data_IF_264705202543
#
_entry.id   IF_264705202543
#
_cell.length_a   1.000
_cell.length_b   1.000
_cell.length_c   1.000
_cell.angle_alpha   90.00
_cell.angle_beta   90.00
_cell.angle_gamma   90.00
#
_symmetry.space_group_name_H-M   'P 1'
#
loop_
_entity.id
_entity.type
_entity.pdbx_description
1 polymer ?
#
# COMPACT_ATOMS: atom_id res chain seq x y z
N UNK A 1 4.48 33.92 7.16
CA UNK A 1 4.86 33.11 6.17
C UNK A 1 4.35 31.08 6.80
N UNK A 2 3.34 31.08 6.21
CA UNK A 2 2.88 29.50 6.37
C UNK A 2 3.76 28.53 5.47
N UNK A 3 4.47 27.61 6.66
CA UNK A 3 5.05 26.50 5.73
C UNK A 3 4.39 26.01 5.40
N UNK A 4 4.99 25.10 3.85
CA UNK A 4 4.30 24.59 3.38
C UNK A 4 3.34 23.30 3.99
N UNK A 5 2.15 22.89 3.92
CA UNK A 5 1.29 22.22 4.64
C UNK A 5 1.98 20.95 3.97
N UNK A 6 2.47 19.65 4.74
CA UNK A 6 2.86 18.89 5.02
C UNK A 6 1.64 18.05 4.06
N UNK A 7 2.10 17.05 2.60
CA UNK A 7 0.85 16.16 2.48
C UNK A 7 0.96 14.75 3.22
N UNK A 8 -0.42 13.93 3.14
CA UNK A 8 0.21 12.64 2.94
C UNK A 8 0.54 12.07 1.73
N UNK A 9 1.35 10.87 2.17
CA UNK A 9 2.09 9.71 1.21
C UNK A 9 1.33 8.50 0.97
N UNK A 10 1.60 7.51 0.46
CA UNK A 10 1.45 6.13 -0.37
C UNK A 10 2.64 5.58 0.70
N UNK A 11 2.75 4.58 1.53
CA UNK A 11 3.61 3.63 1.74
C UNK A 11 3.14 2.20 1.08
N UNK A 12 3.84 2.19 -0.04
CA UNK A 12 3.79 0.57 -0.64
C UNK A 12 4.28 -0.30 -0.23
N UNK A 13 3.71 -1.24 0.80
CA UNK A 13 4.59 -2.28 1.51
C UNK A 13 4.83 -3.99 0.15
N UNK A 14 6.39 -3.56 0.03
CA UNK A 14 6.79 -4.43 -0.76
C UNK A 14 7.87 -5.76 -0.11
N UNK A 15 7.55 -5.73 0.67
CA UNK A 15 8.57 -6.35 1.83
C UNK A 15 7.82 -7.63 2.66
N UNK A 16 6.67 -8.46 1.82
CA UNK A 16 5.97 -9.34 2.50
C UNK A 16 6.48 -11.22 2.03
N UNK A 17 6.21 -11.50 2.80
CA UNK A 17 7.09 -13.57 2.90
C UNK A 17 6.49 -14.09 1.58
N UNK A 18 5.35 -13.80 0.80
CA UNK A 18 5.11 -14.22 -0.43
C UNK A 18 5.55 -15.66 -0.21
N UNK A 19 5.05 -16.40 1.00
CA UNK A 19 5.29 -18.10 1.22
C UNK A 19 4.55 -19.19 0.55
N UNK A 20 3.00 -18.47 0.03
CA UNK A 20 2.22 -19.34 -0.41
C UNK A 20 2.33 -19.09 -2.20
N UNK A 21 3.22 -18.64 -2.66
CA UNK A 21 3.26 -18.76 -4.00
C UNK A 21 4.60 -19.73 -4.43
N UNK A 22 4.43 -20.02 -5.72
CA UNK A 22 5.84 -20.93 -5.68
C UNK A 22 7.40 -20.84 -5.84
N UNK A 23 8.05 -21.29 -5.17
CA UNK A 23 9.14 -20.45 -4.16
C UNK A 23 10.48 -20.25 -5.96
N UNK A 24 9.72 -20.30 -6.55
CA UNK A 24 10.24 -20.01 -7.99
C UNK A 24 10.17 -18.68 -8.80
N UNK A 25 8.90 -18.46 -8.45
CA UNK A 25 8.25 -17.31 -9.15
C UNK A 25 8.04 -16.33 -7.69
N UNK A 26 8.84 -15.07 -8.02
CA UNK A 26 8.48 -14.23 -7.15
C UNK A 26 7.20 -13.13 -7.11
N UNK A 27 6.09 -13.10 -6.55
CA UNK A 27 4.34 -13.00 -6.22
C UNK A 27 4.36 -11.52 -7.42
N UNK A 28 5.21 -10.77 -6.91
CA UNK A 28 5.41 -9.17 -7.21
C UNK A 28 5.68 -8.89 -8.72
N UNK A 29 6.52 -9.90 -9.23
CA UNK A 29 7.24 -9.78 -10.29
C UNK A 29 6.26 -10.01 -11.24
N UNK A 30 5.47 -10.86 -11.19
CA UNK A 30 4.39 -11.76 -11.87
C UNK A 30 3.92 -10.40 -13.35
N UNK A 31 3.79 -10.60 -14.46
CA UNK A 31 2.91 -10.08 -15.23
C UNK A 31 1.74 -9.51 -14.83
N UNK A 32 1.26 -8.34 -15.11
CA UNK A 32 0.12 -7.51 -14.47
C UNK A 32 -0.41 -6.18 -15.23
N UNK A 33 -1.16 -6.47 -16.15
CA UNK A 33 -1.39 -5.14 -16.87
C UNK A 33 -1.41 -3.75 -15.69
N UNK A 34 -0.93 -2.56 -16.20
CA UNK A 34 -1.58 -1.25 -15.24
C UNK A 34 -3.00 -0.67 -15.61
N UNK A 35 -3.88 0.03 -14.60
CA UNK A 35 -5.13 0.32 -14.72
C UNK A 35 -5.30 1.00 -16.18
N UNK A 36 -4.65 1.96 -16.74
CA UNK A 36 -4.49 2.50 -18.14
C UNK A 36 -3.92 1.56 -19.24
N UNK A 37 -3.80 0.30 -19.37
CA UNK A 37 -3.45 -0.87 -20.12
C UNK A 37 -1.83 -1.34 -20.29
N UNK A 38 -1.20 -0.72 -19.75
CA UNK A 38 0.01 -0.52 -20.36
C UNK A 38 0.66 -2.33 -19.51
N UNK A 39 1.36 -2.86 -19.95
CA UNK A 39 2.21 -3.92 -19.81
C UNK A 39 2.69 -3.19 -18.26
N UNK A 40 2.52 -4.02 -17.47
CA UNK A 40 3.17 -4.17 -15.99
C UNK A 40 3.54 -5.75 -15.48
N UNK A 41 4.11 -5.63 -13.85
CA UNK A 41 4.07 -6.18 -13.08
C UNK A 41 2.88 -6.33 -11.99
N UNK A 42 2.54 -6.74 -10.86
CA UNK A 42 1.72 -7.01 -9.60
C UNK A 42 1.97 -5.68 -8.96
N UNK A 43 3.43 -5.46 -8.62
CA UNK A 43 3.55 -4.52 -7.55
C UNK A 43 3.73 -2.96 -8.32
N UNK A 44 4.19 -3.19 -9.61
CA UNK A 44 4.25 -1.48 -10.69
C UNK A 44 2.95 -1.36 -10.91
N UNK A 45 1.82 -2.11 -10.80
CA UNK A 45 0.56 -1.64 -11.57
C UNK A 45 -0.14 -0.78 -9.69
N UNK A 46 -0.09 -1.84 -8.96
CA UNK A 46 -0.70 -1.01 -7.70
C UNK A 46 0.13 0.28 -7.65
N UNK A 47 1.91 0.60 -7.79
CA UNK A 47 2.34 1.26 -7.66
C UNK A 47 2.01 2.62 -8.55
N UNK A 48 1.55 2.49 -9.74
CA UNK A 48 1.19 3.35 -10.81
C UNK A 48 -0.20 3.63 -10.26
N UNK A 49 -1.31 2.74 -9.77
CA UNK A 49 -2.58 3.18 -9.10
C UNK A 49 -2.56 4.63 -8.40
N UNK A 50 -1.65 4.53 -6.98
CA UNK A 50 -0.93 5.54 -6.50
C UNK A 50 -0.15 6.36 -6.53
N UNK A 51 0.48 6.53 -7.53
CA UNK A 51 1.46 7.59 -8.01
C UNK A 51 0.22 8.50 -8.99
N UNK A 52 -0.55 8.29 -9.46
CA UNK A 52 -1.76 8.91 -9.95
C UNK A 52 -2.34 10.15 -8.74
N UNK A 53 -2.01 9.36 -7.76
CA UNK A 53 -3.38 10.19 -6.99
C UNK A 53 -2.08 11.07 -5.87
N UNK A 54 -1.26 9.92 -5.09
CA UNK A 54 -0.05 11.05 -4.40
C UNK A 54 1.54 10.34 -4.73
N UNK A 55 2.36 11.32 -3.82
CA UNK A 55 3.61 10.60 -3.75
C UNK A 55 3.62 9.21 -3.27
N UNK A 56 4.89 8.21 -3.71
CA UNK A 56 4.81 6.91 -3.24
C UNK A 56 6.21 6.96 -2.29
N UNK A 57 6.05 6.18 -1.48
CA UNK A 57 7.45 5.24 -0.62
C UNK A 57 7.04 3.91 -0.62
N UNK A 58 7.81 3.37 -1.79
CA UNK A 58 8.10 2.12 -1.82
C UNK A 58 8.76 1.20 -0.49
N UNK A 59 8.84 0.56 0.54
CA UNK A 59 8.93 -0.56 1.06
C UNK A 59 9.14 -1.92 0.78
N UNK A 60 10.73 -1.43 -0.19
CA UNK A 60 11.34 -3.06 -0.18
C UNK A 60 12.14 -4.10 0.44
N UNK A 61 12.12 -5.38 0.28
CA UNK A 61 13.01 -6.00 1.42
C UNK A 61 14.48 -5.80 1.04
N UNK A 62 14.76 -5.44 -0.09
CA UNK A 62 16.36 -5.29 -0.62
C UNK A 62 16.49 -4.49 -2.24
N UNK A 63 18.17 -4.55 -2.37
CA UNK A 63 18.07 -4.20 -3.53
C UNK A 63 18.20 -5.64 -4.71
N UNK A 64 17.04 -5.11 -6.01
CA UNK A 64 17.16 -6.04 -6.79
C UNK A 64 16.06 -5.60 -7.90
N UNK A 65 15.43 -6.67 -8.66
CA UNK A 65 14.66 -6.10 -9.55
C UNK A 65 13.59 -5.77 -9.31
N UNK A 66 12.39 -5.85 -8.28
CA UNK A 66 11.68 -4.93 -7.35
C UNK A 66 12.16 -3.97 -7.24
N UNK A 67 12.61 -3.52 -6.58
CA UNK A 67 13.38 -2.31 -6.76
C UNK A 67 14.16 -1.25 -7.33
N UNK A 68 14.17 -2.21 -8.61
CA UNK A 68 14.67 -1.09 -10.05
C UNK A 68 13.19 -0.41 -10.34
N UNK A 69 12.74 -1.68 -10.66
CA UNK A 69 11.49 -1.47 -11.44
C UNK A 69 10.20 -0.64 -10.52
N UNK A 70 10.19 -0.89 -9.57
CA UNK A 70 9.30 0.32 -8.83
C UNK A 70 9.80 1.81 -9.04
N UNK A 71 11.56 1.68 -8.73
CA UNK A 71 11.77 2.63 -8.68
C UNK A 71 11.82 3.69 -10.24
N UNK A 72 11.91 2.95 -11.54
CA UNK A 72 11.88 3.39 -12.77
C UNK A 72 9.97 3.80 -12.88
N UNK A 73 9.52 3.06 -12.26
CA UNK A 73 7.94 3.74 -12.30
C UNK A 73 7.64 4.84 -11.41
N UNK A 74 8.45 5.35 -10.82
CA UNK A 74 8.65 7.00 -10.12
C UNK A 74 8.94 6.88 -8.56
N UNK A 75 8.47 5.45 -7.93
CA UNK A 75 8.55 5.72 -6.73
C UNK A 75 9.43 5.84 -5.72
N UNK A 76 9.41 6.70 -4.64
CA UNK A 76 10.62 6.62 -3.99
C UNK A 76 10.98 5.48 -3.37
N UNK A 77 12.35 5.02 -3.03
CA UNK A 77 12.39 3.59 -2.13
C UNK A 77 13.68 3.45 -0.99
N UNK A 78 12.64 3.46 0.26
CA UNK A 78 13.70 2.79 0.98
C UNK A 78 13.67 1.12 1.58
N UNK A 79 14.38 0.86 2.73
CA UNK A 79 14.36 -0.38 2.78
C UNK A 79 14.87 -1.03 4.28
N UNK A 80 14.10 -1.85 4.68
CA UNK A 80 14.26 -2.02 6.53
C UNK A 80 15.56 -2.75 6.52
N UNK A 81 16.14 -2.38 7.76
CA UNK A 81 17.61 -3.59 8.21
C UNK A 81 17.32 -4.68 7.40
N UNK A 82 18.35 -5.74 7.43
CA UNK A 82 18.12 -6.50 6.45
C UNK A 82 17.60 -8.35 7.54
N UNK A 83 17.90 -7.98 8.69
CA UNK A 83 17.45 -8.35 10.12
C UNK A 83 16.00 -8.85 10.30
N UNK A 84 15.61 -7.58 9.96
CA UNK A 84 14.03 -7.57 10.22
C UNK A 84 13.12 -7.12 8.48
N UNK A 85 13.85 -7.19 7.73
CA UNK A 85 12.94 -7.03 6.18
C UNK A 85 11.77 -8.01 6.26
N UNK A 86 11.79 -8.47 6.85
CA UNK A 86 10.57 -9.95 6.57
C UNK A 86 9.58 -9.32 7.56
N UNK A 87 9.67 -8.81 8.26
CA UNK A 87 8.45 -8.49 9.75
C UNK A 87 7.61 -7.06 9.01
N UNK A 88 6.40 -7.16 9.14
CA UNK A 88 5.46 -6.09 8.59
C UNK A 88 5.38 -4.83 9.69
N UNK A 89 5.70 -4.88 11.01
CA UNK A 89 6.30 -3.80 11.30
C UNK A 89 6.97 -3.14 11.33
N UNK A 90 8.57 -3.81 10.57
CA UNK A 90 9.53 -3.22 10.09
C UNK A 90 9.48 -2.51 8.81
N UNK A 91 8.84 -3.13 8.01
CA UNK A 91 8.83 -2.38 7.01
C UNK A 91 7.95 -1.36 7.16
N UNK A 92 6.94 -1.18 7.87
CA UNK A 92 5.85 -0.04 7.99
C UNK A 92 6.66 0.85 8.96
N UNK A 93 7.28 0.57 10.05
CA UNK A 93 8.30 1.86 10.97
C UNK A 93 9.53 2.36 9.97
N UNK A 94 10.28 1.41 8.74
CA UNK A 94 11.22 1.50 8.06
C UNK A 94 10.84 3.22 6.99
N UNK A 95 9.04 2.70 6.81
CA UNK A 95 8.51 3.75 5.60
C UNK A 95 8.21 5.05 6.03
N UNK A 96 7.22 4.95 7.64
CA UNK A 96 7.37 6.03 8.36
C UNK A 96 7.99 6.72 8.62
N UNK A 97 9.94 5.92 9.25
CA UNK A 97 10.91 6.97 9.47
C UNK A 97 11.24 7.98 7.90
N UNK A 98 11.19 7.21 6.91
CA UNK A 98 11.78 7.77 5.85
C UNK A 98 10.97 8.48 5.34
N UNK A 99 9.72 8.96 5.91
CA UNK A 99 8.70 9.87 5.68
C UNK A 99 7.95 10.93 7.02
N UNK A 100 9.03 10.85 8.14
CA UNK A 100 8.27 11.45 8.93
C UNK A 100 8.23 13.36 9.03
N UNK A 101 8.22 13.51 8.20
CA UNK A 101 7.69 14.97 7.76
C UNK A 101 6.22 15.21 7.50
N UNK A 102 5.45 13.95 6.40
CA UNK A 102 4.21 13.61 5.68
C UNK A 102 3.31 14.00 6.97
N UNK A 103 2.41 14.66 5.93
CA UNK A 103 0.97 15.00 6.94
C UNK A 103 -0.18 13.29 7.62
N UNK A 104 0.34 12.28 6.87
CA UNK A 104 -1.01 11.36 6.91
C UNK A 104 -0.23 10.10 5.80
N UNK A 105 -0.10 9.33 6.60
CA UNK A 105 0.14 8.00 5.58
C UNK A 105 -0.72 6.65 4.97
N UNK A 106 -1.04 6.69 3.61
CA UNK A 106 -1.85 5.71 3.06
C UNK A 106 -1.03 4.14 2.60
N UNK A 107 -1.37 3.58 3.73
CA UNK A 107 -0.76 1.92 3.78
C UNK A 107 -1.31 1.44 3.26
N UNK A 108 -0.30 0.87 2.04
CA UNK A 108 -1.22 0.22 0.60
C UNK A 108 -0.08 -0.99 0.74
N UNK A 109 -0.69 -2.15 0.16
CA UNK A 109 0.13 -3.80 0.01
C UNK A 109 0.31 -3.54 -1.82
N UNK A 110 1.74 -4.03 -2.03
CA UNK A 110 2.14 -4.54 -3.23
C UNK A 110 1.21 -5.62 -4.07
N UNK A 111 0.77 -6.67 -3.30
CA UNK A 111 -0.06 -7.33 -3.61
C UNK A 111 -1.29 -7.12 -4.43
N UNK A 112 -1.93 -6.27 -4.58
CA UNK A 112 -3.29 -5.59 -4.42
C UNK A 112 -3.29 -4.67 -5.34
N UNK A 113 -3.06 -5.12 -6.76
CA UNK A 113 -2.77 -3.92 -8.34
C UNK A 113 -4.43 -3.68 -8.50
N UNK A 114 -5.58 -3.90 -8.32
CA UNK A 114 -6.46 -3.57 -8.50
C UNK A 114 -7.55 -2.69 -7.52
N UNK A 115 -7.37 -1.68 -6.81
CA UNK A 115 -8.03 -0.76 -6.24
C UNK A 115 -7.81 0.58 -6.76
N UNK A 116 -9.38 0.89 -7.56
CA UNK A 116 -9.98 1.99 -8.25
C UNK A 116 -9.01 3.36 -7.56
N UNK A 117 -8.50 3.79 -8.69
CA UNK A 117 -8.42 5.33 -8.14
C UNK A 117 -9.27 5.64 -7.89
N UNK A 118 -10.45 5.85 -7.47
CA UNK A 118 -11.30 6.56 -7.35
C UNK A 118 -11.46 6.69 -5.66
N UNK A 119 -11.39 5.45 -4.97
CA UNK A 119 -11.01 5.23 -3.74
C UNK A 119 -9.95 5.43 -2.87
N UNK A 120 -8.56 5.61 -4.03
CA UNK A 120 -7.39 5.83 -3.42
C UNK A 120 -7.86 7.54 -3.41
N UNK A 121 -8.29 8.04 -4.03
CA UNK A 121 -8.42 9.54 -4.00
C UNK A 121 -9.46 9.79 -2.77
N UNK A 122 -10.18 9.43 -2.71
CA UNK A 122 -11.62 9.57 -1.30
C UNK A 122 -10.41 8.86 -0.30
N UNK A 123 -9.71 7.96 0.15
CA UNK A 123 -8.78 7.87 1.39
C UNK A 123 -7.65 9.07 1.28
N UNK A 124 -7.38 9.35 0.11
CA UNK A 124 -6.33 10.55 0.18
C UNK A 124 -7.19 11.86 0.95
N UNK A 125 -7.79 12.65 0.19
CA UNK A 125 -8.67 13.37 0.55
C UNK A 125 -9.10 13.30 1.99
N UNK A 126 -9.59 12.09 2.58
CA UNK A 126 -10.12 12.38 3.99
C UNK A 126 -8.84 12.26 5.12
N UNK A 127 -7.60 11.50 4.49
CA UNK A 127 -6.15 12.24 5.42
C UNK A 127 -5.73 13.36 4.74
N UNK A 128 -5.87 14.40 3.91
CA UNK A 128 -5.71 15.43 3.87
C UNK A 128 -6.71 16.59 4.81
N UNK A 129 -7.84 16.12 5.14
CA UNK A 129 -8.79 16.54 6.05
C UNK A 129 -8.69 16.44 7.29
N UNK A 130 -7.87 15.66 7.32
CA UNK A 130 -7.20 15.44 8.61
C UNK A 130 -7.65 14.22 9.71
N UNK A 131 -8.29 13.08 9.02
CA UNK A 131 -9.09 12.12 9.59
C UNK A 131 -8.11 11.37 9.73
N UNK A 132 -7.66 10.78 11.50
CA UNK A 132 -6.96 10.07 11.90
C UNK A 132 -6.49 8.44 11.60
N UNK A 133 -7.85 7.73 11.41
CA UNK A 133 -7.33 6.30 10.66
C UNK A 133 -9.05 6.74 9.47
N UNK A 134 -8.70 6.05 8.41
CA UNK A 134 -9.35 5.97 7.52
C UNK A 134 -9.45 4.75 6.31
N UNK A 135 -10.65 4.06 6.49
CA UNK A 135 -10.31 2.63 5.66
C UNK A 135 -11.47 2.96 4.62
N UNK A 136 -11.21 2.18 3.29
CA UNK A 136 -12.50 1.48 2.69
C UNK A 136 -13.42 0.72 3.47
N UNK A 137 -14.85 0.73 3.38
CA UNK A 137 -15.62 -0.52 3.37
C UNK A 137 -16.56 -0.60 2.36
N UNK A 138 -16.21 -1.88 2.03
CA UNK A 138 -17.50 -2.49 1.05
C UNK A 138 -18.53 -3.54 1.85
N UNK A 139 -19.84 -3.35 1.95
CA UNK A 139 -20.72 -4.69 2.14
C UNK A 139 -20.34 -4.47 3.92
N UNK A 140 -19.84 -3.45 4.76
CA UNK A 140 -19.25 -3.51 6.38
C UNK A 140 -18.50 -4.37 6.42
N UNK A 141 -17.75 -4.06 5.41
CA UNK A 141 -16.12 -5.25 5.50
C UNK A 141 -15.21 -4.07 5.13
N UNK A 142 -14.30 -4.14 6.02
CA UNK A 142 -12.99 -3.27 5.71
C UNK A 142 -11.83 -3.53 4.89
N UNK A 143 -11.60 -2.96 3.99
CA UNK A 143 -10.65 -3.37 2.98
C UNK A 143 -9.06 -2.64 2.84
N UNK A 144 -8.30 -2.46 2.03
CA UNK A 144 -6.91 -1.77 2.04
C UNK A 144 -7.33 -1.10 0.95
N UNK A 145 -6.32 0.05 0.66
CA UNK A 145 -5.49 0.27 1.49
C UNK A 145 -5.80 1.38 3.17
N UNK A 146 -5.27 1.48 3.93
CA UNK A 146 -5.87 2.10 5.08
C UNK A 146 -4.93 3.22 5.19
N UNK A 147 -5.59 4.27 5.54
CA UNK A 147 -4.59 5.31 5.89
C UNK A 147 -4.74 5.78 7.65
N UNK A 148 -3.37 6.64 7.85
CA UNK A 148 -3.17 6.80 9.56
C UNK A 148 -2.51 8.07 8.92
N UNK A 149 -3.71 9.46 10.18
CA UNK A 149 -2.99 10.96 10.35
C UNK A 149 -1.67 10.98 11.11
N UNK A 150 -1.39 12.00 11.03
CA UNK A 150 -0.04 12.51 11.71
C UNK A 150 0.08 11.96 13.50
N UNK A 151 -1.64 12.32 13.77
CA UNK A 151 -1.22 11.86 15.52
C UNK A 151 -0.93 10.27 15.52
N UNK A 152 -0.94 9.66 14.78
CA UNK A 152 -0.17 7.98 15.00
C UNK A 152 0.96 7.97 14.74
N UNK A 153 2.06 8.86 14.84
CA UNK A 153 3.53 8.53 14.26
C UNK A 153 4.09 7.93 15.07
N UNK A 154 3.77 8.10 15.98
CA UNK A 154 4.36 7.50 17.20
C UNK A 154 3.97 6.31 17.52
N UNK A 155 2.17 5.84 17.38
CA UNK A 155 1.83 4.67 17.68
C UNK A 155 2.69 3.68 16.29
N UNK A 156 2.55 4.39 15.05
CA UNK A 156 2.88 3.47 14.16
C UNK A 156 4.79 3.33 14.11
N UNK A 157 5.90 3.91 14.72
CA UNK A 157 7.12 3.66 14.96
C UNK A 157 6.98 2.55 16.30
N UNK A 158 5.87 2.88 16.83
CA UNK A 158 5.96 1.81 18.20
C UNK A 158 5.67 0.28 17.99
N UNK A 159 5.38 0.21 16.85
CA UNK A 159 5.35 -1.93 15.92
C UNK A 159 5.76 -2.64 16.24
N UNK A 160 5.86 -3.89 16.57
CA UNK A 160 6.81 -5.07 16.88
C UNK A 160 5.61 -5.86 16.00
N UNK A 161 6.81 -6.78 15.69
CA UNK A 161 6.47 -7.97 15.12
C UNK A 161 5.22 -8.25 13.83
N UNK A 162 4.44 -9.15 13.62
CA UNK A 162 3.91 -9.55 12.35
C UNK A 162 2.40 -8.61 12.52
N UNK A 163 2.09 -8.25 13.78
CA UNK A 163 0.52 -7.77 13.37
C UNK A 163 0.61 -6.45 12.86
N UNK A 164 1.03 -5.49 12.16
CA UNK A 164 1.10 -4.65 11.54
C UNK A 164 0.30 -3.34 12.44
N UNK A 165 -0.22 -2.74 11.51
CA UNK A 165 -1.13 -1.28 12.26
C UNK A 165 -2.57 -2.26 12.52
N UNK A 166 -2.82 -3.60 12.25
CA UNK A 166 -4.12 -3.86 12.97
C UNK A 166 -4.48 -3.79 14.44
N UNK A 167 -3.90 -4.12 15.30
CA UNK A 167 -3.94 -3.30 16.63
C UNK A 167 -4.34 -2.03 16.28
N UNK A 168 -3.93 -0.74 15.77
CA UNK A 168 -4.51 0.41 15.94
C UNK A 168 -6.23 0.67 15.13
N UNK A 169 -6.48 0.07 14.59
CA UNK A 169 -7.74 -0.20 14.11
C UNK A 169 -8.88 -1.02 14.74
N UNK A 170 -8.09 -1.74 15.86
CA UNK A 170 -9.57 -2.05 16.81
C UNK A 170 -9.26 -1.05 18.22
N UNK A 171 -8.36 -0.19 18.42
CA UNK A 171 -8.38 0.78 19.83
C UNK A 171 -8.42 2.13 18.92
N UNK A 172 -8.66 2.31 18.12
CA UNK A 172 -9.13 3.50 17.95
C UNK A 172 -10.27 3.65 16.91
N UNK A 173 -10.85 5.00 16.96
CA UNK A 173 -11.91 5.52 15.89
C UNK A 173 -11.31 5.58 14.41
N UNK A 174 -12.21 4.59 13.50
CA UNK A 174 -11.48 4.48 11.97
C UNK A 174 -12.46 5.35 11.18
N UNK A 175 -12.63 6.07 10.84
CA UNK A 175 -13.86 6.88 9.49
C UNK A 175 -13.52 5.69 8.66
N UNK A 176 -14.90 5.09 8.40
CA UNK A 176 -14.90 4.34 7.18
C UNK A 176 -15.50 5.11 6.10
N UNK A 177 -15.01 4.62 4.71
CA UNK A 177 -15.43 5.09 3.66
C UNK A 177 -16.47 3.82 2.80
N UNK A 178 -17.75 4.48 2.43
CA UNK A 178 -18.60 2.99 1.64
C UNK A 178 -17.82 3.70 0.25
N UNK A 179 -17.56 2.16 -0.41
CA UNK A 179 -16.97 2.23 -1.91
C UNK A 179 -17.51 1.02 -2.38
N UNK A 180 -17.48 0.80 -3.86
CA UNK A 180 -18.28 0.25 -4.78
C UNK A 180 -16.67 -0.32 -5.48
N UNK A 181 -15.72 -0.96 -4.50
CA UNK A 181 -14.60 -1.10 -5.15
C UNK A 181 -14.30 -2.46 -4.60
N UNK A 182 -14.06 -3.64 -5.16
CA UNK A 182 -13.73 -5.18 -4.98
C UNK A 182 -12.45 -5.34 -4.59
N UNK A 183 -11.38 -4.18 -5.34
CA UNK A 183 -9.89 -4.21 -5.63
C UNK A 183 -9.31 -4.31 -4.25
N UNK A 184 -10.14 -3.55 -3.24
CA UNK A 184 -10.21 -3.16 -1.80
C UNK A 184 -9.38 -4.60 -1.30
N UNK A 185 -10.16 -5.85 -1.36
CA UNK A 185 -9.92 -7.14 -0.56
C UNK A 185 -8.82 -8.14 -1.81
N UNK A 186 -8.37 -7.42 -3.09
CA UNK A 186 -8.70 -7.93 -4.18
C UNK A 186 -6.62 -8.78 -4.15
N UNK A 187 -6.21 -9.17 -2.97
CA UNK A 187 -4.50 -9.64 -2.89
C UNK A 187 -4.10 -11.03 -3.86
N UNK A 188 -3.11 -10.95 -4.05
CA UNK A 188 -2.32 -11.96 -5.14
C UNK A 188 -1.31 -12.87 -4.03
N UNK A 189 -1.96 -13.70 -3.52
CA UNK A 189 -1.06 -15.26 -2.85
C UNK A 189 -1.30 -16.26 -3.54
N UNK A 190 -2.10 -16.73 -4.44
CA UNK A 190 -1.58 -17.84 -5.32
C UNK A 190 -1.36 -17.63 -6.81
N UNK A 191 -1.09 -18.24 -7.59
CA UNK A 191 -1.36 -18.45 -8.71
C UNK A 191 -2.92 -18.07 -9.63
N UNK A 192 -3.36 -18.82 -8.36
CA UNK A 192 -5.49 -18.68 -8.85
C UNK A 192 -5.90 -16.95 -8.68
N UNK A 193 -5.54 -16.68 -7.64
CA UNK A 193 -5.91 -15.36 -7.02
C UNK A 193 -4.73 -14.37 -8.51
N UNK A 194 -3.75 -14.69 -8.92
CA UNK A 194 -3.63 -13.98 -10.00
C UNK A 194 -4.15 -13.79 -11.33
N UNK A 195 -4.83 -15.63 -11.75
CA UNK A 195 -5.95 -15.21 -12.88
C UNK A 195 -7.13 -14.27 -12.07
N UNK A 196 -7.74 -14.39 -10.82
CA UNK A 196 -8.76 -13.93 -10.62
C UNK A 196 -9.04 -12.27 -10.61
N UNK A 197 -8.01 -12.02 -10.14
CA UNK A 197 -7.80 -10.44 -9.86
C UNK A 197 -6.88 -9.64 -11.47
N UNK A 198 -6.49 -10.85 -12.43
CA UNK A 198 -6.20 -10.61 -13.75
C UNK A 198 -7.70 -9.96 -14.27
N UNK A 199 -9.11 -11.26 -14.23
CA UNK A 199 -10.18 -10.90 -14.67
C UNK A 199 -10.98 -9.36 -13.83
N UNK A 200 -10.52 -9.37 -12.85
CA UNK A 200 -11.40 -7.73 -12.19
C UNK A 200 -10.52 -6.49 -13.12
N UNK A 201 -9.17 -6.77 -12.83
CA UNK A 201 -8.67 -5.58 -13.52
C UNK A 201 -9.26 -5.51 -14.64
N UNK A 202 -9.45 -6.54 -15.65
CA UNK A 202 -10.09 -6.26 -17.05
C UNK A 202 -11.61 -5.52 -17.62
N UNK A 203 -12.11 -5.85 -15.58
CA UNK A 203 -13.78 -4.85 -15.69
C UNK A 203 -13.94 -3.95 -15.45
N UNK A 204 -12.67 -3.78 -14.65
CA UNK A 204 -12.37 -2.14 -14.15
C UNK A 204 -12.06 -1.00 -15.44
N UNK A 205 -11.88 -1.39 -16.54
CA UNK A 205 -11.35 -1.01 -18.04
C UNK A 205 -12.85 -0.47 -18.66
#
# INVERSE_FOLDING_TARGET
MTAPSASPIALLLAAGRGSRFDAREEKLLQAFPHHDGRPGMVATAAAAALLEVMPVLAVVPGPGELAEALRAQGCAICMPAPASSREMSASLRCGVQHSAQASGWLVALADMPCVDLSTLCLLRDALAAGAPIVAPVMQGRRGHPVGFGRAHLDALLALQGDQGARALLKTHQVTELEVMDEGIFADVDTAEDLRRVRVLAQCQR
#
